data_IF_025314334851
#
_entry.id   IF_025314334851
#
_cell.length_a   1.000
_cell.length_b   1.000
_cell.length_c   1.000
_cell.angle_alpha   90.00
_cell.angle_beta   90.00
_cell.angle_gamma   90.00
#
_symmetry.space_group_name_H-M   'P 1'
#
loop_
_entity.id
_entity.type
_entity.pdbx_description
1 polymer ?
#
# COMPACT_ATOMS: atom_id res chain seq x y z
N UNK A 1 -25.77 3.64 -35.26
CA UNK A 1 -26.06 4.52 -33.80
C UNK A 1 -25.95 3.49 -32.89
N UNK A 2 -26.87 2.50 -32.47
CA UNK A 2 -26.90 1.36 -31.51
C UNK A 2 -25.91 0.98 -30.62
N UNK A 3 -24.71 0.35 -31.80
CA UNK A 3 -23.88 -0.09 -31.54
C UNK A 3 -22.49 0.76 -30.77
N UNK A 4 -22.94 2.20 -31.70
CA UNK A 4 -21.51 3.37 -30.79
C UNK A 4 -22.23 4.21 -29.13
N UNK A 5 -22.95 3.77 -29.16
CA UNK A 5 -23.65 3.91 -27.64
C UNK A 5 -23.55 2.96 -27.09
N UNK A 6 -23.45 1.25 -27.25
CA UNK A 6 -23.02 0.28 -26.49
C UNK A 6 -20.99 0.42 -25.96
N UNK A 7 -20.56 0.68 -27.29
CA UNK A 7 -19.16 0.60 -27.23
C UNK A 7 -18.66 1.60 -26.22
N UNK A 8 -19.18 2.50 -25.94
CA UNK A 8 -19.00 4.08 -24.96
C UNK A 8 -19.39 3.16 -23.84
N UNK A 9 -20.66 2.79 -23.62
CA UNK A 9 -21.17 2.40 -22.03
C UNK A 9 -19.97 1.28 -21.77
N UNK A 10 -19.73 0.48 -22.21
CA UNK A 10 -18.59 -0.16 -22.08
C UNK A 10 -17.20 0.41 -21.75
N UNK A 11 -16.68 1.34 -22.47
CA UNK A 11 -15.49 2.13 -22.63
C UNK A 11 -15.46 2.67 -21.19
N UNK A 12 -16.71 3.31 -20.99
CA UNK A 12 -16.67 4.15 -19.53
C UNK A 12 -16.66 3.39 -18.19
N UNK A 13 -17.44 2.18 -18.21
CA UNK A 13 -17.18 0.98 -16.90
C UNK A 13 -15.86 0.59 -16.87
N UNK A 14 -15.12 0.20 -18.31
CA UNK A 14 -13.57 -0.10 -17.42
C UNK A 14 -12.91 1.10 -17.00
N UNK A 15 -12.77 2.33 -17.23
CA UNK A 15 -12.29 3.48 -16.94
C UNK A 15 -12.68 3.83 -15.89
N UNK A 16 -14.01 3.42 -15.17
CA UNK A 16 -14.60 3.81 -13.86
C UNK A 16 -14.14 2.67 -12.97
N UNK A 17 -13.58 1.54 -13.21
CA UNK A 17 -12.83 0.32 -12.09
C UNK A 17 -11.44 0.88 -11.92
N UNK A 18 -10.81 1.41 -12.84
CA UNK A 18 -9.13 1.67 -12.57
C UNK A 18 -9.12 2.51 -11.31
N UNK A 19 -9.64 2.74 -10.10
CA UNK A 19 -9.02 3.18 -8.88
C UNK A 19 -8.01 2.61 -8.24
N UNK A 20 -6.91 2.42 -9.01
CA UNK A 20 -5.93 2.40 -8.53
C UNK A 20 -5.58 2.50 -7.12
N UNK A 21 -6.30 2.21 -5.81
CA UNK A 21 -5.66 2.31 -4.28
C UNK A 21 -4.02 2.13 -4.37
N UNK A 22 -3.33 3.09 -4.85
CA UNK A 22 -1.92 3.17 -4.50
C UNK A 22 -1.96 3.46 -2.48
N UNK A 23 -2.74 2.18 -2.02
CA UNK A 23 -2.19 2.17 -0.54
C UNK A 23 -0.73 1.53 -0.72
N UNK A 24 -0.20 2.24 0.05
CA UNK A 24 1.33 1.81 0.21
C UNK A 24 1.06 0.71 1.32
N UNK A 25 0.46 -0.38 0.74
CA UNK A 25 0.62 -1.75 1.27
C UNK A 25 1.69 -1.66 3.10
N UNK A 26 0.84 -1.35 3.70
CA UNK A 26 1.67 -1.52 5.20
C UNK A 26 2.57 -2.86 5.44
N UNK A 27 3.40 -3.09 5.94
CA UNK A 27 3.47 -4.70 5.47
C UNK A 27 4.94 -4.19 7.69
N UNK A 28 4.28 -4.45 8.30
CA UNK A 28 4.93 -4.72 9.37
C UNK A 28 5.91 -5.79 9.53
N UNK A 29 7.14 -5.85 10.07
CA UNK A 29 8.72 -6.86 10.49
C UNK A 29 8.20 -7.29 11.43
N UNK A 30 8.45 -8.58 11.74
CA UNK A 30 9.04 -9.03 12.45
C UNK A 30 10.17 -8.76 13.27
N UNK A 31 10.23 -8.45 14.71
CA UNK A 31 11.89 -7.90 15.14
C UNK A 31 11.33 -6.87 16.14
N UNK A 32 12.45 -6.63 16.66
CA UNK A 32 12.32 -5.46 17.78
C UNK A 32 13.02 -3.50 16.98
N UNK A 33 14.03 -4.53 16.21
CA UNK A 33 14.41 -2.57 15.48
C UNK A 33 14.71 -3.50 13.84
N UNK A 34 15.04 -2.47 13.17
CA UNK A 34 15.24 -2.69 11.55
C UNK A 34 16.72 -3.08 11.51
N UNK A 35 17.50 -3.27 12.43
CA UNK A 35 18.81 -3.97 12.36
C UNK A 35 18.46 -5.54 12.57
N UNK A 36 17.63 -6.29 13.47
CA UNK A 36 16.95 -7.11 13.45
C UNK A 36 15.91 -8.16 12.75
N UNK A 37 15.22 -7.14 12.29
CA UNK A 37 14.12 -7.49 10.80
C UNK A 37 14.74 -7.93 9.70
N UNK A 38 13.59 -8.73 9.32
CA UNK A 38 14.32 -9.33 8.06
C UNK A 38 14.32 -7.80 7.16
N UNK A 39 14.63 -7.99 5.67
CA UNK A 39 14.72 -7.01 4.58
C UNK A 39 13.10 -7.39 4.20
N UNK A 40 12.76 -5.91 3.62
CA UNK A 40 11.58 -5.70 2.79
C UNK A 40 11.37 -6.47 1.30
N UNK A 41 10.40 -7.38 1.46
CA UNK A 41 10.13 -8.17 -0.34
C UNK A 41 10.62 -7.79 -1.37
N UNK A 42 9.89 -6.22 -1.16
CA UNK A 42 9.74 -5.37 -2.65
C UNK A 42 10.60 -4.27 -2.47
N UNK A 43 11.81 -4.53 -1.76
CA UNK A 43 13.40 -3.79 -1.51
C UNK A 43 13.33 -2.52 -1.00
N UNK A 44 11.83 -2.14 -0.27
CA UNK A 44 12.11 -0.71 0.18
C UNK A 44 12.68 -0.68 1.58
N UNK A 45 13.14 0.18 2.42
CA UNK A 45 14.05 0.33 3.66
C UNK A 45 12.89 -0.01 4.91
N UNK A 46 13.92 -0.42 5.25
CA UNK A 46 13.13 -0.87 6.71
C UNK A 46 13.29 0.56 7.15
N UNK A 47 11.88 1.14 8.21
CA UNK A 47 12.30 2.46 9.01
C UNK A 47 11.00 1.59 10.48
N UNK A 48 11.38 2.56 11.23
CA UNK A 48 10.90 2.16 12.57
C UNK A 48 9.38 3.46 12.76
N UNK A 49 8.48 2.80 12.39
CA UNK A 49 6.95 3.74 12.31
C UNK A 49 6.06 3.20 13.51
N UNK A 50 5.27 4.04 13.77
CA UNK A 50 4.46 3.55 14.87
C UNK A 50 3.53 2.34 13.64
N UNK A 51 2.75 1.68 14.67
CA UNK A 51 2.20 0.70 14.43
C UNK A 51 0.76 1.26 13.40
N UNK A 52 0.47 1.02 12.54
CA UNK A 52 -1.12 1.11 12.21
C UNK A 52 -2.14 0.38 13.13
N UNK A 53 -3.35 0.91 13.32
CA UNK A 53 -4.09 0.44 13.86
C UNK A 53 -5.92 0.82 13.89
N UNK A 54 -6.17 -0.30 13.51
CA UNK A 54 -7.84 -0.11 12.90
C UNK A 54 -9.18 0.32 13.91
N UNK A 55 -8.34 0.23 14.84
CA UNK A 55 -9.06 0.37 15.98
C UNK A 55 -8.61 0.04 17.50
N UNK A 56 -8.96 0.96 18.74
CA UNK A 56 -8.38 1.00 19.66
C UNK A 56 -7.19 1.77 20.57
N UNK A 57 -6.44 1.43 21.48
CA UNK A 57 -5.33 2.13 21.78
C UNK A 57 -4.18 1.15 21.68
N UNK A 58 -3.51 1.57 20.25
CA UNK A 58 -1.88 0.47 19.56
C UNK A 58 -1.11 1.23 20.82
N UNK A 59 -0.29 0.17 20.80
CA UNK A 59 1.14 0.57 21.33
C UNK A 59 1.74 1.85 20.79
N UNK A 60 2.75 2.96 21.30
CA UNK A 60 3.23 3.88 20.84
C UNK A 60 4.19 3.66 20.79
N UNK A 61 4.80 2.58 20.69
CA UNK A 61 6.17 2.18 20.61
C UNK A 61 6.21 2.13 18.75
N UNK A 62 6.99 2.79 18.28
CA UNK A 62 7.70 2.39 16.72
C UNK A 62 8.22 0.94 16.57
N UNK A 63 7.82 -0.05 15.40
CA UNK A 63 7.68 -0.91 15.25
C UNK A 63 8.32 -1.24 14.14
N UNK A 64 9.75 -2.30 13.51
CA UNK A 64 10.29 -2.40 12.25
C UNK A 64 8.91 -2.53 11.31
N UNK A 65 8.80 -1.50 10.09
CA UNK A 65 7.89 -1.34 9.09
C UNK A 65 8.62 -1.13 7.70
N UNK A 66 7.93 -1.62 6.95
CA UNK A 66 8.42 -1.45 5.17
C UNK A 66 8.32 0.12 5.49
N UNK A 67 9.34 0.55 4.47
CA UNK A 67 9.07 2.35 4.15
C UNK A 67 8.01 2.40 2.61
N UNK A 68 7.92 3.88 2.51
CA UNK A 68 7.21 3.93 0.98
C UNK A 68 7.77 3.25 0.20
N UNK A 69 6.91 3.25 -0.96
CA UNK A 69 7.81 2.45 -1.97
C UNK A 69 8.61 3.60 -2.71
N UNK A 70 9.32 2.95 -2.80
CA UNK A 70 10.51 4.20 -4.03
C UNK A 70 9.32 4.51 -5.10
N UNK A 71 8.79 6.16 -5.34
CA UNK A 71 8.26 6.52 -6.49
C UNK A 71 9.20 6.15 -7.51
N UNK A 72 9.08 5.63 -8.49
CA UNK A 72 9.38 5.30 -9.67
C UNK A 72 9.53 6.87 -10.17
N UNK A 73 11.31 7.89 -10.07
CA UNK A 73 11.14 8.99 -10.58
C UNK A 73 11.49 8.46 -12.39
#
# INVERSE_FOLDING_TARGET
MKSIIALLMIIAVVLSTTVVAEDDEYIHLPGKNCEDAPSCPDGRPCVMALPHCNSGTCGTDPVPTCGPKPSKS
#
